data_IF_399266062170
#
_entry.id   IF_399266062170
#
_cell.length_a   1.000
_cell.length_b   1.000
_cell.length_c   1.000
_cell.angle_alpha   90.00
_cell.angle_beta   90.00
_cell.angle_gamma   90.00
#
_symmetry.space_group_name_H-M   'P 1'
#
loop_
_entity.id
_entity.type
_entity.pdbx_description
1 polymer ?
#
# COMPACT_ATOMS: atom_id res chain seq x y z
N UNK A 1 16.94 19.39 -28.18
CA UNK A 1 17.06 18.66 -29.17
C UNK A 1 17.47 17.45 -28.44
N UNK A 2 16.02 16.78 -27.92
CA UNK A 2 16.25 15.41 -26.86
C UNK A 2 16.99 14.50 -27.50
N UNK A 3 17.97 13.70 -27.02
CA UNK A 3 18.84 12.27 -27.72
C UNK A 3 17.23 11.14 -27.32
N UNK A 4 16.96 10.74 -28.32
CA UNK A 4 15.74 9.94 -28.55
C UNK A 4 16.38 8.61 -28.31
N UNK A 5 15.57 8.03 -27.18
CA UNK A 5 15.59 6.26 -26.51
C UNK A 5 15.88 5.40 -27.53
N UNK A 6 15.91 5.81 -28.89
CA UNK A 6 15.85 4.49 -30.23
C UNK A 6 16.94 4.20 -30.21
N UNK A 7 18.20 4.69 -29.78
CA UNK A 7 19.96 4.40 -29.86
C UNK A 7 20.91 4.13 -28.89
N UNK A 8 20.02 3.36 -27.99
CA UNK A 8 20.26 2.21 -27.40
C UNK A 8 20.37 0.87 -28.28
N UNK A 9 20.98 0.64 -28.70
CA UNK A 9 21.01 -0.91 -28.96
C UNK A 9 20.88 -1.96 -27.94
N UNK A 10 20.03 -3.09 -28.01
CA UNK A 10 19.23 -3.73 -27.26
C UNK A 10 20.60 -4.35 -26.86
N UNK A 11 20.91 -4.12 -24.74
CA UNK A 11 21.77 -5.00 -24.41
C UNK A 11 22.26 -6.52 -25.03
N UNK A 12 23.12 -6.36 -25.52
CA UNK A 12 23.80 -7.64 -26.46
C UNK A 12 23.22 -9.08 -25.28
N UNK A 13 22.40 -9.96 -25.54
CA UNK A 13 21.90 -10.46 -24.69
C UNK A 13 23.15 -11.60 -24.44
N UNK A 14 23.78 -11.68 -23.45
CA UNK A 14 24.65 -12.12 -22.93
C UNK A 14 24.43 -14.11 -22.94
N UNK A 15 23.26 -13.95 -22.93
CA UNK A 15 22.23 -15.53 -23.25
C UNK A 15 22.68 -16.05 -24.86
N UNK A 16 21.97 -14.99 -25.35
CA UNK A 16 21.96 -15.44 -27.05
C UNK A 16 23.44 -15.65 -27.56
N UNK A 17 25.01 -14.51 -27.10
CA UNK A 17 25.73 -14.64 -28.09
C UNK A 17 26.51 -15.66 -26.79
N UNK A 18 26.54 -15.98 -25.89
CA UNK A 18 27.04 -17.28 -25.13
C UNK A 18 26.10 -19.12 -25.95
N UNK A 19 25.37 -18.86 -26.10
CA UNK A 19 24.50 -19.62 -27.13
C UNK A 19 25.18 -19.39 -28.88
N UNK A 20 25.06 -18.67 -29.51
CA UNK A 20 25.55 -18.42 -30.68
C UNK A 20 27.37 -18.98 -30.24
N UNK A 21 28.43 -18.26 -29.64
CA UNK A 21 29.77 -18.91 -29.47
C UNK A 21 29.28 -20.70 -28.76
N UNK A 22 28.69 -21.08 -28.51
CA UNK A 22 28.41 -22.38 -27.86
C UNK A 22 28.48 -23.14 -29.10
N UNK A 23 27.29 -22.50 -30.53
CA UNK A 23 27.14 -23.73 -31.20
C UNK A 23 28.39 -23.40 -32.04
N UNK A 24 28.53 -22.09 -32.36
CA UNK A 24 30.37 -21.87 -33.66
C UNK A 24 31.46 -22.96 -32.68
N UNK A 25 31.63 -23.29 -31.32
CA UNK A 25 32.49 -23.92 -31.20
C UNK A 25 32.72 -25.30 -31.18
N UNK A 26 30.96 -25.61 -31.18
CA UNK A 26 30.82 -27.47 -31.03
C UNK A 26 30.58 -27.53 -32.44
N UNK A 27 30.44 -26.62 -33.87
CA UNK A 27 30.94 -26.70 -35.12
C UNK A 27 32.32 -26.84 -35.39
N UNK A 28 32.92 -26.67 -34.61
CA UNK A 28 34.55 -26.25 -34.59
C UNK A 28 35.15 -27.56 -34.07
N UNK A 29 34.47 -28.22 -33.07
CA UNK A 29 35.21 -29.28 -32.86
C UNK A 29 34.67 -30.23 -33.02
N UNK A 30 33.90 -30.87 -34.23
CA UNK A 30 33.33 -32.42 -34.58
C UNK A 30 34.80 -32.63 -35.64
N UNK A 31 35.83 -31.84 -35.93
CA UNK A 31 36.66 -32.61 -36.89
C UNK A 31 38.17 -32.10 -36.26
N UNK A 32 38.35 -31.87 -35.01
CA UNK A 32 39.75 -31.31 -33.92
C UNK A 32 40.12 -33.04 -33.78
N UNK A 33 41.30 -33.30 -33.42
CA UNK A 33 42.22 -34.10 -33.06
C UNK A 33 42.14 -33.89 -31.60
N UNK A 34 42.19 -35.16 -30.46
CA UNK A 34 41.84 -35.26 -29.30
C UNK A 34 43.10 -34.72 -28.62
N UNK A 35 44.22 -34.35 -29.07
CA UNK A 35 44.81 -33.16 -28.52
C UNK A 35 44.67 -31.35 -28.20
N UNK A 36 43.82 -31.25 -29.33
CA UNK A 36 43.23 -30.13 -29.62
C UNK A 36 41.48 -29.90 -29.02
N UNK A 37 41.03 -30.61 -28.11
CA UNK A 37 40.16 -31.08 -27.54
C UNK A 37 40.48 -30.79 -25.88
N UNK A 38 41.46 -31.59 -25.94
CA UNK A 38 42.05 -31.48 -24.49
C UNK A 38 42.35 -30.17 -24.64
N UNK A 39 43.35 -29.58 -25.10
CA UNK A 39 44.14 -28.12 -24.99
C UNK A 39 42.83 -27.10 -24.71
N UNK A 40 41.63 -26.99 -25.46
CA UNK A 40 40.55 -26.80 -25.49
C UNK A 40 39.60 -26.86 -24.04
N UNK A 41 39.59 -28.13 -23.51
CA UNK A 41 39.09 -28.55 -21.93
C UNK A 41 40.14 -27.92 -21.27
N UNK A 42 41.28 -27.99 -21.16
CA UNK A 42 42.57 -27.16 -20.27
C UNK A 42 42.00 -25.93 -20.24
N UNK A 43 42.30 -25.08 -21.43
CA UNK A 43 41.99 -23.58 -21.66
C UNK A 43 40.09 -23.14 -21.16
N UNK A 44 39.50 -24.08 -20.86
CA UNK A 44 37.74 -23.52 -20.80
C UNK A 44 38.17 -23.98 -19.02
N UNK A 45 38.73 -25.03 -18.88
CA UNK A 45 39.12 -24.69 -16.70
C UNK A 45 39.61 -24.00 -16.44
N UNK A 46 40.53 -23.25 -17.00
CA UNK A 46 41.37 -22.49 -16.79
C UNK A 46 40.87 -20.88 -17.06
N UNK A 47 40.34 -20.91 -18.06
CA UNK A 47 38.98 -19.64 -18.13
C UNK A 47 37.82 -19.86 -16.70
N UNK A 48 37.60 -20.71 -16.65
CA UNK A 48 36.22 -21.49 -15.23
C UNK A 48 36.60 -20.77 -14.28
N UNK A 49 38.19 -21.33 -13.99
CA UNK A 49 38.62 -21.22 -12.66
C UNK A 49 39.49 -19.32 -12.54
N UNK A 50 39.91 -19.01 -13.28
CA UNK A 50 39.88 -17.31 -13.58
C UNK A 50 38.68 -16.78 -13.66
N UNK A 51 37.34 -16.87 -13.58
CA UNK A 51 36.50 -16.41 -13.68
C UNK A 51 35.41 -17.07 -12.69
N UNK A 52 35.65 -18.47 -12.18
CA UNK A 52 35.28 -18.78 -10.43
C UNK A 52 35.44 -17.99 -9.29
N UNK A 53 36.82 -17.15 -9.56
CA UNK A 53 36.97 -16.58 -8.22
C UNK A 53 36.26 -15.89 -7.91
N UNK A 54 36.02 -16.03 -6.74
CA UNK A 54 35.28 -15.97 -5.42
C UNK A 54 35.67 -13.97 -5.68
N UNK A 55 36.74 -13.78 -5.85
CA UNK A 55 37.54 -12.29 -5.94
C UNK A 55 36.28 -11.42 -7.37
N UNK A 56 36.07 -12.13 -8.17
CA UNK A 56 34.83 -11.52 -9.36
C UNK A 56 33.44 -11.20 -8.41
N UNK A 57 33.48 -12.08 -7.77
CA UNK A 57 32.17 -12.45 -7.33
C UNK A 57 32.10 -11.30 -6.26
N UNK A 58 32.93 -11.23 -4.89
CA UNK A 58 33.21 -10.04 -4.24
C UNK A 58 33.13 -9.00 -4.66
N UNK A 59 33.96 -8.20 -5.78
CA UNK A 59 33.94 -7.27 -6.44
C UNK A 59 32.68 -7.00 -6.87
N UNK A 60 31.84 -7.98 -7.41
CA UNK A 60 30.48 -7.64 -8.22
C UNK A 60 29.91 -7.39 -7.00
N UNK A 61 29.70 -7.95 -5.50
CA UNK A 61 28.66 -7.69 -4.90
C UNK A 61 29.29 -6.30 -3.93
N UNK A 62 30.76 -5.63 -3.75
CA UNK A 62 30.97 -4.64 -3.85
C UNK A 62 30.44 -3.32 -5.04
N UNK A 63 30.31 -3.58 -5.70
CA UNK A 63 30.16 -2.78 -7.00
C UNK A 63 28.33 -2.58 -6.89
N UNK A 64 27.55 -4.04 -6.34
CA UNK A 64 26.28 -4.09 -5.72
C UNK A 64 26.17 -3.25 -4.88
N UNK A 65 26.79 -3.08 -3.62
CA UNK A 65 26.49 -2.29 -2.41
C UNK A 65 27.13 -0.86 -2.77
N UNK A 66 27.74 -0.74 -3.61
CA UNK A 66 28.19 0.81 -3.72
C UNK A 66 26.86 1.22 -4.81
N UNK A 67 26.75 0.87 -5.31
CA UNK A 67 25.04 1.05 -6.18
C UNK A 67 23.88 1.36 -5.13
N UNK A 68 23.59 0.40 -4.56
CA UNK A 68 22.77 0.20 -3.35
C UNK A 68 23.17 0.94 -2.34
N UNK A 69 24.18 1.79 -1.47
CA UNK A 69 24.14 2.95 -1.26
C UNK A 69 24.00 4.01 -1.86
N UNK A 70 24.02 4.18 -2.88
CA UNK A 70 24.51 5.26 -3.99
C UNK A 70 22.68 5.72 -4.00
N UNK A 71 21.81 4.82 -4.53
CA UNK A 71 20.61 4.55 -4.79
C UNK A 71 19.64 5.03 -3.46
N UNK A 72 19.92 4.22 -2.40
CA UNK A 72 19.31 4.35 -1.05
C UNK A 72 19.80 6.21 -0.43
N UNK A 73 20.59 6.47 -0.41
CA UNK A 73 21.27 7.94 -0.15
C UNK A 73 19.76 9.56 -1.21
N UNK A 74 20.48 8.50 -2.50
CA UNK A 74 19.04 9.26 -3.48
C UNK A 74 17.58 9.15 -2.81
N UNK A 75 17.26 7.90 -2.47
CA UNK A 75 16.21 7.77 -2.02
C UNK A 75 15.25 8.44 -0.56
N UNK A 76 16.45 8.56 0.30
CA UNK A 76 16.50 9.03 1.55
C UNK A 76 16.31 10.59 1.92
N UNK A 77 17.42 10.99 0.06
CA UNK A 77 17.41 12.54 0.41
C UNK A 77 15.86 13.04 0.37
N UNK A 78 15.90 14.00 1.18
CA UNK A 78 14.77 14.99 1.11
C UNK A 78 14.57 16.07 0.20
N UNK A 79 13.45 16.28 -0.28
CA UNK A 79 13.20 16.63 -1.32
C UNK A 79 12.70 18.14 -1.38
N UNK A 80 12.81 19.07 -2.13
CA UNK A 80 12.91 20.13 -1.72
C UNK A 80 11.55 20.15 -3.21
N UNK A 81 10.50 20.38 -2.02
CA UNK A 81 9.04 20.14 -2.26
C UNK A 81 8.32 20.64 -1.32
N UNK A 82 6.95 21.53 -1.54
CA UNK A 82 6.33 21.89 -0.51
C UNK A 82 5.46 21.08 0.10
N UNK A 83 5.53 20.55 1.31
CA UNK A 83 4.64 19.74 1.37
C UNK A 83 2.95 19.85 1.59
N UNK A 84 2.58 21.07 1.29
CA UNK A 84 1.44 21.92 1.21
C UNK A 84 0.92 21.02 0.52
N UNK A 85 1.76 20.19 -1.21
CA UNK A 85 0.98 19.77 -2.23
C UNK A 85 0.48 18.41 -2.21
N UNK A 86 1.02 17.42 -0.94
CA UNK A 86 0.89 16.13 -0.51
C UNK A 86 -0.90 16.50 0.35
N UNK A 87 -0.52 17.62 1.47
CA UNK A 87 -1.92 17.61 1.91
C UNK A 87 -2.96 18.05 1.40
N UNK A 88 -3.22 18.70 0.34
CA UNK A 88 -3.46 19.27 -0.64
C UNK A 88 -4.51 17.96 -1.59
N UNK A 89 -3.38 17.17 -2.41
CA UNK A 89 -3.62 15.96 -2.77
C UNK A 89 -4.35 14.82 -1.65
N UNK A 90 -3.80 14.63 -0.60
CA UNK A 90 -4.77 14.26 0.99
C UNK A 90 -5.63 14.81 0.50
N UNK A 91 -5.99 15.58 1.17
CA UNK A 91 -7.36 16.23 1.23
C UNK A 91 -8.69 15.77 -0.02
N UNK A 92 -8.36 16.46 -0.74
CA UNK A 92 -9.09 15.97 -2.39
C UNK A 92 -9.31 14.30 -2.57
N UNK A 93 -8.42 13.79 -2.26
CA UNK A 93 -8.68 12.26 -1.98
C UNK A 93 -10.19 11.91 -1.26
N UNK A 94 -9.43 12.51 0.43
CA UNK A 94 -10.81 12.43 1.39
C UNK A 94 -11.94 12.52 1.04
N UNK A 95 -12.20 14.14 0.21
CA UNK A 95 -13.18 14.61 -0.12
C UNK A 95 -14.04 13.94 -1.38
N UNK A 96 -12.99 13.11 -2.28
CA UNK A 96 -13.75 12.47 -3.26
C UNK A 96 -14.62 11.28 -2.87
N UNK A 97 -13.47 10.52 -2.28
CA UNK A 97 -14.35 9.50 -1.38
C UNK A 97 -15.14 9.09 -0.33
N UNK A 98 -15.34 10.48 0.22
CA UNK A 98 -16.57 10.45 1.09
C UNK A 98 -17.51 11.41 0.31
N UNK A 99 -17.41 11.76 -0.82
CA UNK A 99 -18.53 11.45 -1.78
C UNK A 99 -19.06 10.46 -2.77
N UNK A 100 -18.31 9.56 -2.72
CA UNK A 100 -18.53 8.66 -3.53
C UNK A 100 -19.11 7.29 -2.65
N UNK A 101 -19.28 7.37 -1.43
CA UNK A 101 -19.52 6.89 -0.35
C UNK A 101 -21.29 6.56 -1.15
N UNK A 102 -21.64 7.99 -0.45
CA UNK A 102 -23.27 8.69 -1.17
C UNK A 102 -23.05 8.08 -2.64
N UNK A 103 -22.49 7.84 -3.27
CA UNK A 103 -23.09 7.81 -4.78
C UNK A 103 -23.06 6.39 -4.90
N UNK A 104 -22.60 5.55 -3.41
CA UNK A 104 -22.69 3.75 -3.86
C UNK A 104 -24.13 3.41 -2.92
N UNK A 105 -24.70 4.29 -2.61
CA UNK A 105 -26.60 3.98 -2.70
C UNK A 105 -27.07 4.16 -3.64
N UNK A 106 -27.71 2.66 -4.20
CA UNK A 106 -28.14 2.67 -5.88
C UNK A 106 -29.69 2.55 -5.74
N UNK A 107 -30.43 3.99 -6.70
CA UNK A 107 -31.96 3.80 -6.83
C UNK A 107 -32.64 2.50 -7.61
N UNK A 108 -33.71 2.17 -7.23
CA UNK A 108 -34.22 1.08 -7.87
C UNK A 108 -34.28 0.88 -9.16
N UNK A 109 -33.89 -0.19 -9.79
CA UNK A 109 -34.03 -0.58 -11.06
C UNK A 109 -35.53 -0.39 -11.67
N UNK A 110 -36.57 -0.88 -10.62
CA UNK A 110 -37.93 -1.11 -10.67
C UNK A 110 -38.88 0.35 -10.97
N UNK A 111 -39.75 0.27 -12.05
CA UNK A 111 -40.98 1.77 -11.57
C UNK A 111 -41.35 1.20 -10.74
N UNK A 112 -41.15 2.45 -9.49
CA UNK A 112 -42.28 2.50 -8.22
C UNK A 112 -43.22 3.27 -8.77
N UNK A 113 -44.63 2.50 -8.51
CA UNK A 113 -45.62 2.44 -9.55
C UNK A 113 -46.71 2.93 -7.96
N UNK A 114 -46.48 2.77 -7.02
CA UNK A 114 -47.26 3.09 -5.92
C UNK A 114 -46.54 3.27 -4.38
N UNK A 115 -47.21 3.93 -3.77
CA UNK A 115 -46.96 4.75 -2.53
C UNK A 115 -45.97 2.94 -2.03
N UNK A 116 -46.42 2.16 -1.65
CA UNK A 116 -46.37 0.60 -1.27
C UNK A 116 -44.91 0.41 -1.63
N UNK A 117 -44.72 0.55 -2.71
CA UNK A 117 -43.66 -0.01 -3.70
C UNK A 117 -43.06 1.12 -3.18
N UNK A 118 -43.21 1.83 -3.16
CA UNK A 118 -41.71 3.00 -2.27
C UNK A 118 -41.16 2.83 -0.93
N UNK A 119 -42.47 2.67 0.08
CA UNK A 119 -41.94 2.46 1.22
C UNK A 119 -41.24 0.80 1.09
N UNK A 120 -41.52 0.31 0.49
CA UNK A 120 -40.80 -1.34 0.56
C UNK A 120 -39.70 -1.14 0.13
N UNK A 121 -39.80 -0.66 -1.01
CA UNK A 121 -37.86 0.51 -1.74
C UNK A 121 -36.93 0.89 -0.15
N UNK A 122 -37.82 1.75 0.42
CA UNK A 122 -36.62 2.88 1.31
C UNK A 122 -36.63 1.68 2.50
N UNK A 123 -37.37 0.41 3.20
CA UNK A 123 -36.93 -0.48 3.91
C UNK A 123 -36.09 -1.40 3.70
N UNK A 124 -35.77 -1.95 1.80
CA UNK A 124 -34.89 -2.73 1.49
C UNK A 124 -33.57 -1.92 1.29
N UNK A 125 -33.11 -0.43 0.90
CA UNK A 125 -32.54 0.79 1.01
C UNK A 125 -31.70 0.50 2.63
N UNK A 126 -32.47 0.48 3.64
CA UNK A 126 -31.95 1.63 5.02
C UNK A 126 -30.46 0.51 5.12
N UNK A 127 -30.76 -0.72 5.07
CA UNK A 127 -29.03 -0.95 5.13
C UNK A 127 -27.62 -0.80 4.80
N UNK A 128 -28.38 -0.81 3.16
CA UNK A 128 -27.21 0.00 2.18
C UNK A 128 -26.74 1.20 2.83
N UNK A 129 -27.99 2.15 3.25
CA UNK A 129 -27.80 3.15 4.19
C UNK A 129 -26.97 3.37 5.48
N UNK A 130 -27.55 2.73 6.25
CA UNK A 130 -26.74 2.26 7.07
C UNK A 130 -24.91 1.99 7.52
N UNK A 131 -24.43 0.96 6.30
CA UNK A 131 -23.25 0.81 6.06
C UNK A 131 -22.68 2.08 5.33
N UNK A 132 -23.04 2.49 4.27
CA UNK A 132 -22.66 3.95 3.72
C UNK A 132 -22.28 5.03 5.01
N UNK A 133 -22.75 5.30 6.23
CA UNK A 133 -23.27 6.37 6.43
C UNK A 133 -21.78 5.61 7.81
N UNK A 134 -21.59 4.79 8.27
CA UNK A 134 -20.86 3.82 8.72
C UNK A 134 -18.94 3.96 8.39
N UNK A 135 -19.30 3.38 6.94
CA UNK A 135 -17.80 4.12 6.20
C UNK A 135 -17.78 5.49 6.30
N UNK A 136 -18.78 6.51 5.64
CA UNK A 136 -18.40 7.87 5.64
C UNK A 136 -18.00 8.10 6.75
N UNK A 137 -18.37 7.97 8.13
CA UNK A 137 -17.70 8.50 9.34
C UNK A 137 -16.28 7.60 9.58
N UNK A 138 -16.07 6.59 9.69
CA UNK A 138 -14.87 5.61 9.63
C UNK A 138 -13.96 6.76 9.04
N UNK A 139 -14.03 6.97 7.15
CA UNK A 139 -13.36 8.02 6.44
C UNK A 139 -12.91 9.05 7.24
N UNK A 140 -14.27 9.94 7.22
CA UNK A 140 -13.90 11.18 8.48
C UNK A 140 -12.97 10.97 9.77
N UNK A 141 -13.04 10.21 10.16
CA UNK A 141 -12.33 9.73 11.58
C UNK A 141 -10.94 9.68 10.75
N UNK A 142 -10.79 8.94 10.02
CA UNK A 142 -9.53 8.71 9.47
C UNK A 142 -8.63 9.70 8.87
N UNK A 143 -9.66 10.68 8.30
CA UNK A 143 -9.27 12.01 7.70
C UNK A 143 -9.19 13.24 8.80
N UNK A 144 -9.56 13.19 10.07
CA UNK A 144 -9.42 13.65 11.51
C UNK A 144 -7.57 13.15 11.98
N UNK A 145 -7.34 12.44 12.19
CA UNK A 145 -6.32 11.88 12.69
C UNK A 145 -4.85 11.84 11.95
N UNK A 146 -5.90 12.23 10.53
CA UNK A 146 -3.88 12.29 9.20
C UNK A 146 -4.23 14.05 9.60
N UNK A 147 -4.98 14.84 9.39
CA UNK A 147 -5.05 16.42 10.06
C UNK A 147 -4.40 17.07 11.55
N UNK A 148 -4.63 15.92 12.28
CA UNK A 148 -4.29 16.08 13.47
C UNK A 148 -2.60 15.73 13.53
N UNK A 149 -2.43 14.77 13.16
CA UNK A 149 -1.19 14.15 13.61
C UNK A 149 -0.01 14.10 12.71
N UNK A 150 -0.40 14.33 10.63
CA UNK A 150 0.72 14.05 10.13
C UNK A 150 0.53 15.56 9.38
N UNK A 151 0.99 16.72 10.38
CA UNK A 151 1.75 18.03 9.79
C UNK A 151 2.59 17.87 9.11
N UNK A 152 3.36 18.04 7.98
CA UNK A 152 4.45 17.72 7.58
C UNK A 152 5.20 18.76 6.89
N UNK A 153 6.58 18.82 7.41
CA UNK A 153 7.63 20.20 6.94
C UNK A 153 8.67 19.62 6.08
N UNK A 154 8.91 18.37 6.13
CA UNK A 154 9.56 17.96 4.72
C UNK A 154 9.39 16.15 4.32
N UNK A 155 9.19 15.84 3.10
CA UNK A 155 9.31 14.37 2.45
C UNK A 155 10.26 13.77 2.06
N UNK A 156 10.53 12.76 1.18
CA UNK A 156 11.42 11.91 1.05
C UNK A 156 10.47 10.76 -0.06
N UNK A 157 11.23 10.16 -1.19
CA UNK A 157 10.54 9.42 -1.46
C UNK A 157 9.84 8.09 -0.96
N UNK A 158 10.54 7.67 -0.15
CA UNK A 158 10.00 6.49 0.42
C UNK A 158 8.48 7.25 1.45
N UNK A 159 8.71 8.52 1.99
CA UNK A 159 7.26 8.72 2.64
C UNK A 159 6.07 9.12 1.06
N UNK A 160 6.80 9.67 0.34
CA UNK A 160 5.22 9.74 -0.68
C UNK A 160 4.81 8.14 -1.27
N UNK A 161 5.51 7.73 -1.27
CA UNK A 161 5.13 5.61 -1.40
C UNK A 161 4.16 5.71 -0.25
N UNK A 162 4.56 5.50 0.66
CA UNK A 162 3.71 5.02 1.93
C UNK A 162 2.42 6.09 2.13
N UNK A 163 2.52 7.11 1.62
CA UNK A 163 1.36 8.38 1.27
C UNK A 163 0.23 7.80 0.40
N UNK A 164 1.28 7.34 -1.08
CA UNK A 164 0.08 6.52 -1.98
C UNK A 164 -0.75 5.11 -1.74
N UNK A 165 0.26 4.68 -1.18
CA UNK A 165 -0.43 3.68 -0.96
C UNK A 165 -1.26 3.39 0.45
N UNK A 166 -1.19 4.06 1.40
CA UNK A 166 -2.48 4.78 2.39
C UNK A 166 -3.63 5.48 1.40
N UNK A 167 -2.96 6.60 0.61
CA UNK A 167 -4.10 7.12 0.08
C UNK A 167 -4.94 5.69 -1.03
N UNK A 168 -4.63 5.14 -1.72
CA UNK A 168 -4.68 4.11 -2.08
C UNK A 168 -5.84 3.13 -1.64
N UNK A 169 -5.70 2.77 -0.25
CA UNK A 169 -6.29 1.82 0.52
C UNK A 169 -7.42 2.95 0.97
N UNK A 170 -7.36 3.94 1.42
CA UNK A 170 -8.63 4.88 1.21
C UNK A 170 -9.47 4.92 0.70
N UNK A 171 -9.03 5.03 -0.93
CA UNK A 171 -9.80 5.01 -2.44
C UNK A 171 -10.23 3.99 -2.58
N UNK A 172 -10.44 2.81 -1.76
CA UNK A 172 -10.69 1.23 -2.36
C UNK A 172 -11.90 0.98 -1.11
N UNK A 173 -11.86 2.45 -0.22
CA UNK A 173 -13.05 2.14 0.82
C UNK A 173 -14.84 2.19 0.13
N UNK A 174 -15.02 2.70 -0.44
CA UNK A 174 -16.32 2.93 -1.39
C UNK A 174 -16.86 1.59 -2.09
N UNK A 175 -16.30 0.87 -2.61
CA UNK A 175 -15.76 -0.22 -2.87
C UNK A 175 -16.43 -1.50 -2.29
N UNK A 176 -15.64 -1.38 -1.44
CA UNK A 176 -15.45 -2.47 -0.13
C UNK A 176 -16.66 -1.95 0.62
N UNK A 177 -17.16 -1.06 0.90
CA UNK A 177 -18.43 0.06 1.31
C UNK A 177 -19.60 -0.92 0.46
N UNK A 178 -19.81 -0.72 -0.86
CA UNK A 178 -20.56 -1.40 -1.60
C UNK A 178 -20.80 -2.93 -1.71
N UNK A 179 -19.62 -3.60 -2.07
CA UNK A 179 -19.55 -5.09 -1.74
C UNK A 179 -20.43 -5.00 -0.53
N UNK A 180 -20.51 -4.59 0.90
CA UNK A 180 -21.19 -4.98 2.54
C UNK A 180 -22.76 -4.87 1.53
N UNK A 181 -22.88 -3.80 1.13
CA UNK A 181 -24.45 -3.25 0.77
C UNK A 181 -25.12 -4.04 -0.15
N UNK A 182 -24.53 -4.21 -1.04
CA UNK A 182 -24.91 -5.56 -2.20
C UNK A 182 -25.16 -6.89 -1.39
N UNK A 183 -24.09 -6.81 -0.85
CA UNK A 183 -23.98 -8.23 -0.20
C UNK A 183 -23.90 -9.26 0.79
N UNK A 184 -24.30 -8.44 2.00
CA UNK A 184 -24.63 -8.47 3.07
C UNK A 184 -24.67 -9.68 3.91
N UNK A 185 -25.39 -10.53 2.64
CA UNK A 185 -25.68 -12.12 3.26
C UNK A 185 -24.72 -13.04 2.69
N UNK A 186 -23.40 -12.57 2.46
CA UNK A 186 -22.22 -13.44 2.44
C UNK A 186 -20.85 -12.81 3.43
N UNK A 187 -21.05 -13.77 4.15
CA UNK A 187 -19.66 -13.00 5.47
C UNK A 187 -18.41 -12.60 4.69
N UNK A 188 -17.97 -13.31 3.46
CA UNK A 188 -17.32 -12.70 2.63
C UNK A 188 -16.75 -10.90 2.22
N UNK A 189 -18.01 -10.72 2.26
CA UNK A 189 -18.39 -8.96 1.90
C UNK A 189 -18.11 -8.51 2.87
N UNK A 190 -18.29 -8.42 4.45
CA UNK A 190 -17.90 -8.01 5.94
C UNK A 190 -16.38 -8.48 5.80
N UNK A 191 -16.14 -9.16 5.15
CA UNK A 191 -14.30 -9.49 5.24
C UNK A 191 -13.67 -8.52 4.47
N UNK A 192 -13.88 -8.34 3.00
CA UNK A 192 -13.44 -7.41 2.24
C UNK A 192 -13.51 -5.95 2.65
N UNK A 193 -14.12 -5.28 3.71
CA UNK A 193 -14.21 -4.46 3.86
C UNK A 193 -13.49 -4.32 5.39
N UNK A 194 -13.41 -5.49 6.03
CA UNK A 194 -12.09 -5.56 6.94
C UNK A 194 -11.25 -5.36 6.89
N UNK A 195 -11.00 -6.32 5.68
CA UNK A 195 -9.33 -6.35 5.39
C UNK A 195 -8.85 -4.77 4.47
N UNK A 196 -9.98 -4.13 3.94
CA UNK A 196 -9.37 -2.90 3.50
C UNK A 196 -9.16 -1.79 4.73
N UNK A 197 -9.92 -1.69 5.58
CA UNK A 197 -9.51 -1.03 7.12
C UNK A 197 -8.57 -1.61 7.78
N UNK A 198 -8.16 -2.55 7.92
CA UNK A 198 -6.79 -2.94 8.38
C UNK A 198 -5.65 -2.46 7.90
N UNK A 199 -5.36 -2.76 6.24
CA UNK A 199 -4.85 -2.50 5.43
C UNK A 199 -4.64 -0.56 5.34
N UNK A 200 -5.45 -0.02 5.78
CA UNK A 200 -5.56 1.52 5.54
C UNK A 200 -5.10 2.03 7.25
N UNK A 201 -5.60 0.94 8.25
CA UNK A 201 -4.34 1.06 9.49
C UNK A 201 -3.17 1.47 9.42
N UNK A 202 -2.52 -0.38 8.76
CA UNK A 202 -1.19 -0.61 8.66
C UNK A 202 -0.71 0.79 7.91
N UNK A 203 -1.04 0.83 6.72
CA UNK A 203 -0.14 2.31 5.91
C UNK A 203 -0.15 3.51 6.79
N UNK A 204 -1.36 3.56 7.51
CA UNK A 204 -1.37 5.27 8.38
C UNK A 204 -0.03 5.04 9.74
N UNK A 205 -0.48 3.79 10.28
CA UNK A 205 0.95 3.79 11.25
C UNK A 205 2.36 3.12 10.81
N UNK A 206 2.87 2.78 9.83
CA UNK A 206 4.15 2.72 8.71
C UNK A 206 4.02 4.56 8.93
N UNK A 207 3.51 4.87 8.13
CA UNK A 207 3.37 6.57 7.17
C UNK A 207 4.05 7.54 8.79
N UNK A 208 3.39 7.02 9.95
CA UNK A 208 3.23 7.67 11.32
C UNK A 208 4.85 7.38 11.70
N UNK A 209 5.08 5.91 12.03
CA UNK A 209 6.47 5.43 12.45
C UNK A 209 7.36 6.50 11.46
N UNK A 210 7.18 6.21 9.90
CA UNK A 210 8.31 6.65 9.32
C UNK A 210 8.56 8.26 9.62
N UNK A 211 7.54 9.14 9.61
CA UNK A 211 8.05 10.28 9.40
C UNK A 211 8.18 10.92 10.24
N UNK A 212 7.55 10.15 12.17
CA UNK A 212 8.39 10.34 13.32
C UNK A 212 9.68 9.62 13.41
N UNK A 213 10.06 8.82 12.93
CA UNK A 213 11.83 8.69 13.25
C UNK A 213 12.42 9.39 12.19
N UNK A 214 12.40 10.35 11.31
CA UNK A 214 12.92 10.93 10.17
C UNK A 214 13.02 12.17 10.78
N UNK A 215 11.66 12.80 11.78
CA UNK A 215 11.54 13.92 12.31
C UNK A 215 11.01 15.06 10.97
N UNK A 216 10.11 14.28 10.59
CA UNK A 216 9.50 15.31 9.37
C UNK A 216 8.16 15.96 9.46
N UNK A 217 7.72 15.42 11.10
CA UNK A 217 6.34 15.98 11.81
C UNK A 217 6.62 17.63 12.42
N UNK A 218 6.19 18.47 11.97
CA UNK A 218 6.39 20.24 12.22
C UNK A 218 6.29 19.98 14.12
N UNK A 219 5.62 19.40 15.13
CA UNK A 219 5.78 18.79 16.23
C UNK A 219 6.46 17.53 16.39
N UNK A 220 7.68 17.73 17.03
CA UNK A 220 8.11 16.29 17.38
C UNK A 220 7.06 15.29 18.53
N UNK A 221 6.23 14.57 18.21
CA UNK A 221 5.73 13.94 19.00
C UNK A 221 6.41 13.18 19.98
N UNK A 222 5.86 13.69 21.42
CA UNK A 222 6.10 13.43 22.92
C UNK A 222 5.90 11.16 22.72
N UNK A 223 6.44 10.70 23.70
CA UNK A 223 6.76 9.08 23.57
C UNK A 223 4.97 9.04 23.98
N UNK A 224 4.58 10.03 25.09
CA UNK A 224 2.98 9.37 25.31
C UNK A 224 2.08 9.96 24.51
N UNK A 225 1.81 10.76 23.55
CA UNK A 225 1.50 11.16 21.98
C UNK A 225 1.67 9.99 20.90
N UNK A 226 2.88 9.47 20.75
CA UNK A 226 3.04 8.35 20.08
C UNK A 226 2.39 6.96 20.76
N UNK A 227 2.70 6.84 22.03
CA UNK A 227 2.13 5.70 22.58
C UNK A 227 0.22 5.74 22.48
N UNK A 228 -0.14 6.91 22.72
CA UNK A 228 -1.65 7.44 22.72
C UNK A 228 -2.46 6.47 21.22
N UNK A 229 -1.25 7.11 20.23
CA UNK A 229 -1.88 7.17 18.32
C UNK A 229 -1.92 5.31 18.62
N UNK A 230 -0.29 4.78 18.65
CA UNK A 230 -0.55 3.44 18.93
C UNK A 230 -1.83 2.70 19.30
N UNK A 231 -1.76 2.64 20.77
CA UNK A 231 -2.83 2.40 21.18
C UNK A 231 -4.09 3.11 20.71
N UNK A 232 -4.83 3.91 20.32
CA UNK A 232 -5.30 3.90 19.32
C UNK A 232 -6.03 3.02 18.35
N UNK A 233 -5.16 3.30 16.72
CA UNK A 233 -5.15 2.25 16.13
C UNK A 233 -5.06 0.94 16.40
N UNK A 234 -4.21 0.89 17.15
CA UNK A 234 -4.64 -1.03 17.54
C UNK A 234 -5.54 -1.82 18.47
N UNK A 235 -6.47 -0.99 19.32
CA UNK A 235 -7.64 -0.70 19.58
C UNK A 235 -9.27 -0.91 18.45
N UNK A 236 -8.36 -0.13 17.47
CA UNK A 236 -9.20 0.32 16.23
C UNK A 236 -9.28 -1.26 15.79
N UNK A 237 -7.76 -1.53 15.70
CA UNK A 237 -8.05 -3.28 14.76
C UNK A 237 -8.18 -4.00 15.52
N UNK A 238 -8.25 -4.27 16.45
CA UNK A 238 -8.51 -5.78 17.45
C UNK A 238 -10.06 -5.31 17.20
N UNK A 239 -10.52 -4.16 17.37
CA UNK A 239 -12.09 -3.91 17.44
C UNK A 239 -12.76 -4.65 16.12
N UNK A 240 -12.14 -4.20 15.03
CA UNK A 240 -12.33 -4.28 13.29
C UNK A 240 -12.38 -5.87 13.08
N UNK A 241 -11.08 -6.70 14.14
CA UNK A 241 -10.40 -7.79 13.42
C UNK A 241 -12.22 -9.03 14.75
N UNK A 242 -12.18 -8.61 15.55
CA UNK A 242 -13.41 -8.54 16.58
C UNK A 242 -14.83 -8.58 15.84
N UNK A 243 -15.27 -7.47 15.45
CA UNK A 243 -16.46 -7.22 14.57
C UNK A 243 -16.27 -8.49 13.58
N UNK A 244 -15.42 -8.85 12.65
CA UNK A 244 -15.22 -9.42 12.00
C UNK A 244 -15.63 -10.95 12.28
N UNK A 245 -15.31 -11.35 13.75
CA UNK A 245 -15.16 -12.70 14.16
C UNK A 245 -16.60 -12.58 14.68
N UNK A 246 -17.59 -12.09 15.30
CA UNK A 246 -18.75 -11.78 15.79
C UNK A 246 -19.64 -12.00 14.26
N UNK A 247 -19.21 -11.58 13.76
CA UNK A 247 -19.98 -11.36 11.81
C UNK A 247 -20.30 -12.63 11.59
N UNK A 248 -19.07 -13.55 11.68
CA UNK A 248 -19.09 -14.61 10.77
C UNK A 248 -19.64 -15.79 12.28
N UNK A 249 -19.86 -15.62 13.77
CA UNK A 249 -20.65 -16.49 14.38
C UNK A 249 -21.71 -16.20 15.18
N UNK A 250 -22.44 -14.88 14.84
CA UNK A 250 -23.80 -14.50 15.54
C UNK A 250 -24.17 -14.16 13.87
N UNK A 251 -23.81 -13.01 13.77
CA UNK A 251 -25.13 -12.75 13.17
C UNK A 251 -24.57 -10.86 12.43
N UNK A 252 -25.19 -10.67 10.92
CA UNK A 252 -23.81 -9.60 10.59
C UNK A 252 -24.66 -8.08 10.75
N UNK A 253 -25.41 -8.18 11.89
CA UNK A 253 -25.07 -6.78 12.32
C UNK A 253 -24.36 -6.46 13.50
N UNK A 254 -23.47 -7.26 13.32
CA UNK A 254 -21.99 -6.34 14.27
C UNK A 254 -21.30 -5.55 13.11
N UNK A 255 -21.56 -5.68 12.18
CA UNK A 255 -20.93 -4.32 11.38
C UNK A 255 -21.30 -2.97 11.83
N UNK A 256 -22.47 -3.05 12.20
CA UNK A 256 -22.68 -1.58 13.52
C UNK A 256 -22.09 -1.15 14.38
N UNK A 257 -21.56 -2.14 14.93
CA UNK A 257 -20.27 -2.03 16.24
C UNK A 257 -19.25 -1.02 15.56
N UNK A 258 -18.91 -0.43 14.22
CA UNK A 258 -18.11 0.42 13.58
C UNK A 258 -18.70 1.79 14.23
N UNK A 259 -19.72 1.83 14.32
CA UNK A 259 -20.49 3.45 14.92
C UNK A 259 -19.48 3.70 15.79
N UNK A 260 -19.32 2.97 16.84
CA UNK A 260 -18.04 3.03 18.27
C UNK A 260 -16.87 3.66 18.25
N UNK A 261 -16.18 2.98 16.65
CA UNK A 261 -15.33 3.41 16.51
C UNK A 261 -14.61 5.26 16.63
N UNK A 262 -15.28 5.92 16.00
CA UNK A 262 -15.12 7.64 16.24
C UNK A 262 -15.86 7.77 17.21
N UNK A 263 -16.57 6.92 18.30
CA UNK A 263 -17.28 7.20 19.67
C UNK A 263 -15.81 7.14 20.33
N UNK A 264 -15.07 6.31 20.78
CA UNK A 264 -13.89 5.97 21.18
C UNK A 264 -13.01 6.27 20.89
N UNK A 265 -12.79 6.79 19.54
CA UNK A 265 -11.74 7.57 19.58
C UNK A 265 -11.90 9.43 20.12
N UNK A 266 -13.02 9.55 19.97
CA UNK A 266 -12.96 10.91 20.44
C UNK A 266 -13.23 11.08 21.87
N UNK A 267 -13.90 10.24 22.83
CA UNK A 267 -13.47 10.01 24.52
C UNK A 267 -12.17 9.80 24.68
N UNK A 268 -11.21 9.34 24.12
CA UNK A 268 -9.78 9.09 23.74
C UNK A 268 -9.00 10.07 23.96
N UNK A 269 -9.45 10.70 23.19
CA UNK A 269 -8.93 11.92 22.53
C UNK A 269 -9.30 13.67 23.54
N UNK A 270 -10.23 13.30 23.91
CA UNK A 270 -10.69 14.42 25.35
C UNK A 270 -10.20 13.72 26.38
N UNK A 271 -10.12 12.90 26.82
CA UNK A 271 -9.34 12.14 27.72
C UNK A 271 -7.97 12.59 27.80
N UNK A 272 -7.30 12.05 26.28
CA UNK A 272 -5.71 12.54 26.46
C UNK A 272 -5.28 14.12 26.71
N UNK A 273 -6.15 15.27 26.08
CA UNK A 273 -6.34 16.24 26.27
C UNK A 273 -6.55 16.99 27.94
N UNK A 274 -6.74 15.85 28.21
CA UNK A 274 -7.29 16.38 30.05
C UNK A 274 -6.41 16.15 30.91
N UNK A 275 -5.05 15.04 30.79
CA UNK A 275 -4.30 14.61 31.42
C UNK A 275 -2.61 15.02 30.79
N UNK A 276 -2.66 16.49 31.05
CA UNK A 276 -1.24 16.42 30.56
C UNK A 276 -0.06 16.14 31.14
#
# INVERSE_FOLDING_TARGET
>A
MFISEEDIKDPVDFEDLKGELSDALWNLTDDLDDETLQKINDLKEDIQEKYSNTAVEEKLDDIKMSYYEKLKRSFEKDMDVDPGRILGLTDGIFGMVMTLLVFGIALPEIVISSSADFASFLQSITPTIGITLVSFILVSSFWLYHHEFMKITNLNIPYLWLSIFYLASISFIPFSTSVVGNYSQFFLANVVLGINILLTIIFFLLMFRYASNRGFLENKPSDSEKKYIYNTFYIIMGLTVLINLLDYNISNNFIYLYFLVPVISTLRDIKFKMDP
#
